data_IF_452790657327
#
_entry.id   IF_452790657327
#
_cell.length_a   1.000
_cell.length_b   1.000
_cell.length_c   1.000
_cell.angle_alpha   90.00
_cell.angle_beta   90.00
_cell.angle_gamma   90.00
#
_symmetry.space_group_name_H-M   'P 1'
#
loop_
_entity.id
_entity.type
_entity.pdbx_description
1 polymer ?
#
# COMPACT_ATOMS: atom_id res chain seq x y z
N UNK A 1 -52.11 16.62 6.98
CA UNK A 1 -50.98 16.56 6.41
C UNK A 1 -50.06 17.27 6.36
N UNK A 2 -50.14 18.89 6.81
CA UNK A 2 -48.93 19.92 6.73
C UNK A 2 -48.53 19.89 8.24
N UNK A 3 -48.94 19.55 9.69
CA UNK A 3 -48.36 19.34 10.84
C UNK A 3 -47.45 18.01 11.05
N UNK A 4 -47.64 16.91 10.40
CA UNK A 4 -47.28 15.71 10.27
C UNK A 4 -45.58 16.07 9.89
N UNK A 5 -45.74 16.39 8.80
CA UNK A 5 -44.72 16.91 8.20
C UNK A 5 -43.69 18.32 8.81
N UNK A 6 -44.34 19.07 9.75
CA UNK A 6 -43.40 20.13 10.37
C UNK A 6 -42.95 19.08 12.05
N UNK A 7 -43.54 17.87 12.30
CA UNK A 7 -43.00 17.55 13.33
C UNK A 7 -42.09 16.14 13.00
N UNK A 8 -41.76 15.98 11.93
CA UNK A 8 -40.84 14.87 11.21
C UNK A 8 -39.74 15.94 10.89
N UNK A 9 -39.44 17.28 10.53
CA UNK A 9 -38.55 18.01 10.42
C UNK A 9 -37.97 18.55 11.84
N UNK A 10 -38.24 18.22 12.68
CA UNK A 10 -37.59 18.29 14.27
C UNK A 10 -37.09 17.22 14.70
N UNK A 11 -37.31 15.78 13.84
CA UNK A 11 -36.53 15.14 13.97
C UNK A 11 -35.17 14.78 13.63
N UNK A 12 -33.99 15.05 13.88
CA UNK A 12 -32.49 14.71 12.97
C UNK A 12 -32.63 13.55 13.57
N UNK A 13 -32.29 12.40 12.41
CA UNK A 13 -31.72 11.28 12.24
C UNK A 13 -30.36 11.19 11.84
N UNK A 14 -29.80 9.91 12.28
CA UNK A 14 -28.03 9.55 11.25
C UNK A 14 -28.74 9.11 10.22
N UNK A 15 -27.73 9.58 9.06
CA UNK A 15 -28.03 9.44 8.03
C UNK A 15 -27.57 7.92 7.03
N UNK A 16 -26.26 7.47 8.16
CA UNK A 16 -26.08 6.30 8.32
C UNK A 16 -25.67 5.41 9.36
N UNK A 17 -25.02 4.54 9.32
CA UNK A 17 -24.97 3.98 10.65
C UNK A 17 -23.40 4.30 10.80
N UNK A 18 -22.91 4.62 12.33
CA UNK A 18 -21.50 5.28 12.41
C UNK A 18 -21.46 5.55 13.80
N UNK A 19 -20.04 5.45 14.29
CA UNK A 19 -19.86 5.80 15.55
C UNK A 19 -19.57 7.44 16.03
N UNK A 20 -20.96 7.94 16.68
CA UNK A 20 -20.40 9.55 17.32
C UNK A 20 -19.12 9.83 17.65
N UNK A 21 -18.22 10.16 17.31
CA UNK A 21 -17.26 10.77 17.58
C UNK A 21 -17.00 12.44 18.32
N UNK A 22 -17.94 13.16 17.83
CA UNK A 22 -18.28 14.55 18.67
C UNK A 22 -19.26 14.75 18.90
N UNK A 23 -20.02 15.28 20.07
CA UNK A 23 -21.26 16.36 20.33
C UNK A 23 -21.11 17.70 20.80
N UNK A 24 -21.80 18.06 19.07
CA UNK A 24 -21.26 20.23 18.79
C UNK A 24 -22.76 20.63 20.03
N UNK A 25 -23.87 20.60 19.84
CA UNK A 25 -25.09 20.85 20.24
C UNK A 25 -25.50 20.04 21.84
N UNK A 26 -25.35 21.04 23.06
CA UNK A 26 -26.48 20.61 24.65
C UNK A 26 -27.67 20.16 24.58
N UNK A 27 -27.99 19.91 25.32
CA UNK A 27 -29.52 19.71 25.62
C UNK A 27 -29.94 21.18 26.08
N UNK A 28 -31.01 21.80 25.57
CA UNK A 28 -31.30 22.74 25.68
C UNK A 28 -30.92 23.91 24.97
N UNK A 29 -30.12 23.50 23.75
CA UNK A 29 -29.67 24.72 23.05
C UNK A 29 -30.70 24.45 21.64
N UNK A 30 -30.51 25.82 21.28
CA UNK A 30 -31.57 26.27 20.01
C UNK A 30 -30.81 25.55 18.36
N UNK A 31 -30.49 24.70 17.68
CA UNK A 31 -30.23 24.21 16.68
C UNK A 31 -31.02 24.75 15.38
N UNK A 32 -30.66 25.74 14.82
CA UNK A 32 -31.23 26.13 13.29
C UNK A 32 -30.08 26.22 12.30
N UNK A 33 -30.68 25.53 11.17
CA UNK A 33 -30.01 25.56 10.10
C UNK A 33 -29.82 27.15 9.28
N UNK A 34 -30.48 27.98 9.88
CA UNK A 34 -30.38 29.70 9.31
C UNK A 34 -29.57 30.46 10.05
N UNK A 35 -29.20 29.62 11.35
CA UNK A 35 -28.22 30.43 12.62
C UNK A 35 -26.55 29.87 12.59
N UNK A 36 -26.45 29.82 11.33
CA UNK A 36 -24.59 29.32 11.43
C UNK A 36 -24.08 30.50 12.88
N UNK A 37 -24.26 30.23 13.84
CA UNK A 37 -23.43 30.59 14.78
C UNK A 37 -22.20 30.03 14.52
N UNK A 38 -21.03 30.84 14.74
CA UNK A 38 -20.25 30.96 14.56
C UNK A 38 -18.79 29.21 14.99
N UNK A 39 -19.27 28.99 15.95
CA UNK A 39 -18.58 27.38 16.88
C UNK A 39 -19.37 26.56 16.25
N UNK A 40 -20.83 26.25 15.99
CA UNK A 40 -21.10 25.04 15.96
C UNK A 40 -22.02 24.81 14.10
N UNK A 41 -22.03 25.73 13.25
CA UNK A 41 -22.71 25.77 12.08
C UNK A 41 -23.52 24.68 11.75
N UNK A 42 -24.62 24.81 12.61
CA UNK A 42 -26.06 23.90 13.21
C UNK A 42 -25.57 22.31 12.94
N UNK A 43 -24.47 22.32 13.08
CA UNK A 43 -24.29 20.51 13.08
C UNK A 43 -24.97 20.02 14.97
N UNK A 44 -25.37 18.93 15.14
CA UNK A 44 -25.55 18.72 16.20
C UNK A 44 -24.44 17.63 16.50
N UNK A 45 -23.87 16.24 15.52
CA UNK A 45 -23.03 15.37 16.03
C UNK A 45 -22.23 15.10 15.08
N UNK A 46 -20.95 15.03 15.66
CA UNK A 46 -20.23 14.44 14.24
C UNK A 46 -20.27 12.71 14.22
N UNK A 47 -20.51 12.19 12.93
CA UNK A 47 -20.55 10.68 12.87
C UNK A 47 -19.37 10.19 11.80
N UNK A 48 -18.84 9.08 11.99
CA UNK A 48 -17.74 8.24 11.42
C UNK A 48 -18.22 7.20 11.10
N UNK A 49 -18.18 6.84 10.01
CA UNK A 49 -18.15 5.32 9.41
C UNK A 49 -16.57 4.47 9.62
N UNK A 50 -16.41 3.81 10.62
CA UNK A 50 -15.06 3.21 10.56
C UNK A 50 -15.24 2.03 9.31
N UNK A 51 -15.83 1.64 8.53
CA UNK A 51 -16.13 1.16 7.36
C UNK A 51 -15.30 1.54 6.13
N UNK A 52 -15.51 2.90 5.78
CA UNK A 52 -14.91 3.92 5.23
C UNK A 52 -13.86 4.76 5.33
N UNK A 53 -13.01 4.25 6.22
CA UNK A 53 -11.93 4.49 6.30
C UNK A 53 -10.81 4.54 5.03
N UNK A 54 -10.37 5.75 5.01
CA UNK A 54 -9.41 5.59 3.29
C UNK A 54 -8.10 6.43 4.02
N UNK A 55 -6.84 6.18 3.30
CA UNK A 55 -5.63 6.63 3.73
C UNK A 55 -5.55 8.21 2.36
N UNK A 56 -5.45 9.20 2.83
CA UNK A 56 -5.08 10.45 1.93
C UNK A 56 -3.59 10.70 2.25
N UNK A 57 -2.75 9.76 0.85
CA UNK A 57 -1.20 10.00 0.52
C UNK A 57 -1.19 11.25 -0.02
N UNK A 58 0.22 12.23 0.37
CA UNK A 58 0.53 13.51 0.06
C UNK A 58 1.72 12.53 -1.14
N UNK A 59 1.72 12.48 -2.03
CA UNK A 59 2.68 11.88 -3.26
C UNK A 59 3.29 13.35 -3.52
N UNK A 60 4.58 13.10 -4.26
CA UNK A 60 5.12 14.23 -4.87
C UNK A 60 4.86 14.42 -6.55
N UNK A 61 5.10 15.38 -6.73
CA UNK A 61 4.32 15.67 -7.85
C UNK A 61 5.74 14.88 -8.85
N UNK A 62 6.85 15.17 -8.76
CA UNK A 62 7.74 14.36 -9.53
C UNK A 62 7.79 12.62 -9.70
N UNK A 63 6.62 11.94 -8.24
CA UNK A 63 6.52 10.64 -8.30
C UNK A 63 5.25 10.34 -9.18
N UNK A 64 4.29 11.22 -9.40
CA UNK A 64 2.88 10.67 -9.53
C UNK A 64 2.55 10.18 -10.85
N UNK A 65 3.20 10.36 -11.93
CA UNK A 65 3.34 9.64 -12.98
C UNK A 65 3.29 8.01 -12.84
N UNK A 66 3.82 7.33 -11.59
CA UNK A 66 3.90 6.61 -11.32
C UNK A 66 2.81 5.76 -10.32
N UNK A 67 1.87 6.39 -9.87
CA UNK A 67 0.62 6.40 -9.53
C UNK A 67 -0.61 6.07 -10.08
N UNK A 68 -1.48 5.46 -10.02
CA UNK A 68 -2.90 5.33 -10.46
C UNK A 68 -3.50 4.60 -10.13
N UNK A 69 -5.26 4.90 -10.69
CA UNK A 69 -6.20 4.42 -10.12
C UNK A 69 -6.10 2.64 -10.48
N UNK A 70 -6.61 1.73 -9.49
CA UNK A 70 -6.81 0.18 -9.54
C UNK A 70 -5.25 -0.31 -8.87
N UNK A 71 -4.05 0.42 -8.52
CA UNK A 71 -2.81 0.16 -8.32
C UNK A 71 -3.23 -0.12 -7.02
N UNK A 72 -1.90 -1.33 -6.96
CA UNK A 72 -2.10 -1.75 -5.48
C UNK A 72 -1.27 -0.95 -4.74
N UNK A 73 -1.75 -1.09 -3.25
CA UNK A 73 -0.82 -0.51 -2.20
C UNK A 73 -0.92 -1.30 -1.08
N UNK A 74 0.55 -1.24 -0.35
CA UNK A 74 1.13 -1.40 1.03
C UNK A 74 0.51 -0.61 2.12
N UNK A 75 -0.06 -0.19 2.80
CA UNK A 75 -0.32 1.15 4.20
C UNK A 75 0.21 0.17 5.66
N UNK A 76 1.11 0.86 5.96
CA UNK A 76 1.63 0.96 7.37
C UNK A 76 0.89 2.12 8.36
N UNK A 77 0.50 0.99 9.30
CA UNK A 77 0.17 2.33 10.13
C UNK A 77 1.42 2.52 11.26
N UNK A 78 1.37 3.82 11.55
CA UNK A 78 2.50 4.36 12.89
C UNK A 78 2.49 3.66 13.73
N UNK A 79 0.95 3.65 14.58
CA UNK A 79 0.44 3.22 15.13
C UNK A 79 0.72 1.74 15.60
N UNK A 80 0.63 0.93 14.77
CA UNK A 80 0.29 -0.74 14.64
C UNK A 80 1.93 -1.04 14.03
N UNK A 81 3.40 -0.93 14.53
CA UNK A 81 4.35 -1.02 13.74
C UNK A 81 4.31 -2.45 13.63
N UNK A 82 5.00 -2.94 12.35
CA UNK A 82 4.98 -4.03 12.14
C UNK A 82 3.90 -5.33 11.24
N UNK A 83 2.74 -4.12 10.98
CA UNK A 83 1.48 -4.48 10.79
C UNK A 83 1.50 -4.10 9.29
N UNK A 84 1.41 -4.46 7.92
CA UNK A 84 1.15 -3.74 6.69
C UNK A 84 -0.58 -4.58 6.09
N UNK A 85 -1.15 -3.02 5.60
CA UNK A 85 -2.46 -3.27 5.39
C UNK A 85 -2.64 -3.21 3.55
N UNK A 86 -3.25 -4.24 3.30
CA UNK A 86 -3.13 -4.42 1.64
C UNK A 86 -4.16 -3.31 1.20
N UNK A 87 -3.97 -2.51 0.17
CA UNK A 87 -5.00 -1.37 0.05
C UNK A 87 -5.10 -1.29 -1.56
N UNK A 88 -5.73 -0.24 -2.12
CA UNK A 88 -5.81 0.27 -3.79
C UNK A 88 -6.24 1.47 -3.83
N UNK A 89 -5.27 1.81 -4.46
CA UNK A 89 -5.86 3.37 -5.26
C UNK A 89 -6.71 4.10 -5.27
N UNK A 90 -7.86 4.52 -5.16
CA UNK A 90 -8.77 4.62 -5.27
C UNK A 90 -9.18 6.01 -6.45
N UNK A 91 -8.15 7.10 -6.16
CA UNK A 91 -8.34 8.02 -7.09
C UNK A 91 -7.09 8.85 -6.87
N UNK A 92 -6.72 9.44 -7.72
CA UNK A 92 -5.47 10.81 -7.88
C UNK A 92 -6.06 11.59 -7.80
N UNK A 93 -6.12 12.84 -7.06
CA UNK A 93 -7.03 14.02 -6.96
C UNK A 93 -6.35 14.88 -8.46
N UNK A 94 -7.28 15.60 -9.22
CA UNK A 94 -6.30 16.45 -10.35
C UNK A 94 -5.94 17.61 -10.07
N UNK A 95 -5.79 18.06 -8.74
CA UNK A 95 -5.70 19.09 -7.78
C UNK A 95 -4.10 18.70 -7.11
N UNK A 96 -2.81 19.90 -7.64
CA UNK A 96 -1.83 19.46 -6.71
C UNK A 96 -1.65 20.52 -5.46
N UNK A 97 -1.18 20.47 -4.30
CA UNK A 97 -0.92 21.36 -3.25
C UNK A 97 0.46 22.07 -3.58
N UNK A 98 0.41 22.91 -4.06
CA UNK A 98 1.80 23.95 -4.51
C UNK A 98 2.09 24.17 -3.56
N UNK A 99 1.93 24.81 -2.14
CA UNK A 99 2.61 24.80 -1.10
C UNK A 99 3.70 23.39 -0.54
N UNK A 100 3.31 22.30 -0.70
CA UNK A 100 3.93 21.08 -0.77
C UNK A 100 4.40 20.84 -1.98
N UNK A 101 4.38 21.12 -3.13
CA UNK A 101 4.19 20.41 -4.53
C UNK A 101 4.29 18.78 -4.34
N UNK A 102 3.05 18.31 -4.18
CA UNK A 102 2.13 17.21 -3.32
C UNK A 102 0.74 17.39 -4.56
N UNK A 103 0.63 15.94 -4.91
CA UNK A 103 -0.77 15.28 -4.86
C UNK A 103 -1.58 14.46 -4.08
N UNK A 104 -2.63 15.29 -4.20
CA UNK A 104 -3.06 14.20 -2.69
C UNK A 104 -3.78 12.53 -3.59
N UNK A 105 -3.49 11.11 -2.98
CA UNK A 105 -4.05 10.40 -3.44
C UNK A 105 -4.69 9.14 -2.54
N UNK A 106 -5.80 9.54 -2.92
CA UNK A 106 -6.81 8.30 -1.87
C UNK A 106 -7.00 7.19 -1.90
N UNK A 107 -6.31 5.64 -0.97
CA UNK A 107 -6.41 4.51 -1.04
C UNK A 107 -7.13 4.23 -0.21
N UNK A 108 -7.63 2.91 -0.30
CA UNK A 108 -7.91 2.27 0.36
C UNK A 108 -8.13 1.16 1.17
N UNK A 109 -8.56 0.97 2.45
CA UNK A 109 -7.98 -0.79 2.78
C UNK A 109 -8.76 -2.15 2.06
N UNK A 110 -7.83 -2.82 1.86
CA UNK A 110 -8.82 -4.06 1.30
C UNK A 110 -9.55 -4.63 2.43
N UNK A 111 -8.51 -4.48 3.49
CA UNK A 111 -8.60 -5.17 5.06
C UNK A 111 -9.00 -4.43 5.95
N UNK A 112 -10.15 -3.99 6.29
CA UNK A 112 -10.05 -3.30 7.83
C UNK A 112 -9.96 -4.07 9.17
N UNK A 113 -9.57 -3.46 10.31
CA UNK A 113 -9.27 -4.22 11.73
C UNK A 113 -9.69 -3.17 12.45
N UNK A 114 -10.07 -3.55 13.96
CA UNK A 114 -10.93 -2.53 14.75
C UNK A 114 -9.09 -1.52 14.80
N UNK A 115 -8.09 -1.84 14.87
CA UNK A 115 -7.08 -0.89 14.81
C UNK A 115 -6.66 0.18 14.35
N UNK A 116 -7.36 0.15 12.72
CA UNK A 116 -7.44 1.32 11.75
C UNK A 116 -8.59 2.12 12.45
N UNK A 117 -8.01 3.20 12.43
CA UNK A 117 -8.72 4.24 13.53
C UNK A 117 -8.27 5.87 12.38
N UNK A 118 -9.79 6.58 12.04
CA UNK A 118 -9.65 7.90 11.56
C UNK A 118 -8.37 8.51 12.33
N UNK A 119 -8.07 9.85 11.46
CA UNK A 119 -6.48 10.86 11.79
C UNK A 119 -5.36 9.73 12.20
N UNK A 120 -5.15 8.93 12.03
CA UNK A 120 -4.03 8.17 12.35
C UNK A 120 -2.64 8.50 11.08
N UNK A 121 -1.59 8.74 11.85
CA UNK A 121 -0.25 8.69 10.61
C UNK A 121 -0.08 7.17 9.93
N UNK A 122 -0.34 7.00 8.47
CA UNK A 122 0.07 5.98 7.77
C UNK A 122 1.07 6.44 6.95
N UNK A 123 2.16 5.23 6.26
CA UNK A 123 3.26 5.57 5.48
C UNK A 123 2.39 4.36 4.27
N UNK A 124 2.63 4.74 2.84
CA UNK A 124 1.98 4.08 2.24
C UNK A 124 3.11 3.86 0.72
N UNK A 125 2.88 2.76 0.19
CA UNK A 125 3.89 1.77 -0.36
C UNK A 125 3.39 1.64 -2.12
N UNK A 126 3.49 2.39 -2.73
CA UNK A 126 2.32 1.75 -4.26
C UNK A 126 3.35 0.94 -5.04
N UNK A 127 2.56 -0.68 -5.08
CA UNK A 127 3.40 -1.76 -5.64
C UNK A 127 3.08 -1.00 -7.37
N UNK A 128 3.66 -2.02 -8.23
CA UNK A 128 3.33 -2.27 -10.04
C UNK A 128 1.97 -1.78 -10.20
N UNK A 129 2.05 -0.84 -11.66
CA UNK A 129 1.04 -0.63 -11.78
C UNK A 129 -0.02 -1.28 -12.99
N UNK A 130 -1.22 -1.86 -12.65
CA UNK A 130 -1.91 -2.06 -13.17
C UNK A 130 -1.84 -2.59 -14.24
N UNK A 131 -1.59 -4.05 -14.84
CA UNK A 131 -1.24 -4.41 -16.30
C UNK A 131 0.01 -4.04 -16.81
N UNK A 132 0.63 -3.72 -15.65
CA UNK A 132 2.15 -3.63 -16.06
C UNK A 132 2.91 -5.01 -16.10
N UNK A 133 4.17 -5.24 -16.91
CA UNK A 133 4.67 -6.44 -17.33
C UNK A 133 5.39 -6.75 -16.13
N UNK A 134 5.55 -6.16 -14.87
CA UNK A 134 5.79 -6.64 -13.94
C UNK A 134 4.86 -6.85 -12.73
N UNK A 135 3.60 -6.71 -13.16
CA UNK A 135 2.30 -7.48 -11.85
C UNK A 135 2.35 -9.17 -12.29
N UNK A 136 2.47 -9.22 -13.67
CA UNK A 136 2.31 -10.89 -13.87
C UNK A 136 3.73 -11.66 -13.42
N UNK A 137 5.04 -10.69 -13.25
CA UNK A 137 6.04 -11.58 -13.18
C UNK A 137 6.56 -12.07 -11.70
N UNK A 138 6.43 -13.11 -11.88
CA UNK A 138 6.79 -13.98 -9.99
C UNK A 138 8.53 -13.47 -10.01
N UNK A 139 8.44 -12.38 -9.02
CA UNK A 139 9.53 -12.24 -8.15
C UNK A 139 9.94 -12.78 -7.04
N UNK A 140 11.21 -13.79 -7.28
CA UNK A 140 12.25 -14.51 -6.17
C UNK A 140 13.41 -13.84 -5.47
N UNK A 141 12.61 -13.93 -4.28
CA UNK A 141 13.68 -13.59 -3.01
C UNK A 141 14.46 -14.21 -3.40
N UNK A 142 16.39 -13.68 -3.79
CA UNK A 142 17.16 -14.55 -3.59
C UNK A 142 18.75 -13.79 -2.56
N UNK A 143 19.22 -14.24 -2.19
CA UNK A 143 20.30 -13.22 -1.33
C UNK A 143 20.91 -12.70 -2.19
N UNK A 144 21.59 -11.03 -1.86
CA UNK A 144 21.91 -10.38 -3.18
C UNK A 144 23.97 -10.52 -3.57
N UNK A 145 24.08 -11.70 -2.33
CA UNK A 145 25.48 -11.96 -2.92
C UNK A 145 25.74 -13.26 -4.19
N UNK A 146 24.22 -13.75 -4.60
CA UNK A 146 23.63 -14.70 -5.34
C UNK A 146 23.80 -14.23 -6.51
N UNK A 147 23.57 -13.09 -6.80
CA UNK A 147 23.18 -11.74 -8.18
C UNK A 147 24.23 -11.94 -8.77
N UNK A 148 24.83 -11.97 -9.87
CA UNK A 148 26.40 -11.58 -10.44
C UNK A 148 26.08 -10.93 -11.84
N UNK A 149 27.13 -10.26 -11.84
CA UNK A 149 26.78 -9.05 -12.87
C UNK A 149 27.87 -9.49 -14.08
N UNK A 150 27.34 -10.38 -15.12
CA UNK A 150 28.41 -10.30 -16.38
C UNK A 150 27.92 -10.09 -17.70
N UNK A 151 28.96 -9.32 -18.60
CA UNK A 151 28.68 -8.90 -19.71
C UNK A 151 27.49 -7.78 -20.26
N UNK A 152 27.59 -6.85 -19.03
CA UNK A 152 26.25 -6.14 -18.63
C UNK A 152 24.25 -6.66 -18.07
N UNK A 153 24.85 -8.27 -17.97
CA UNK A 153 23.52 -9.05 -17.33
C UNK A 153 23.44 -9.30 -16.08
N UNK A 154 22.37 -9.11 -15.40
CA UNK A 154 22.42 -9.87 -14.23
C UNK A 154 21.94 -10.93 -13.90
N UNK A 155 22.45 -11.96 -13.41
CA UNK A 155 22.57 -13.46 -13.24
C UNK A 155 22.78 -14.28 -12.42
N UNK A 156 22.04 -15.13 -11.91
CA UNK A 156 22.07 -16.29 -10.71
C UNK A 156 22.42 -17.46 -11.41
N UNK A 157 23.12 -18.51 -10.85
CA UNK A 157 23.42 -19.66 -10.73
C UNK A 157 22.52 -20.50 -10.64
N UNK A 158 22.03 -21.46 -11.15
CA UNK A 158 20.89 -22.50 -10.18
C UNK A 158 21.54 -23.95 -10.53
N UNK A 159 21.55 -24.53 -9.39
CA UNK A 159 22.02 -25.85 -9.46
C UNK A 159 20.82 -26.84 -9.75
N UNK A 160 21.06 -27.65 -10.83
CA UNK A 160 20.15 -28.94 -11.17
C UNK A 160 20.96 -29.93 -11.38
N UNK A 161 20.70 -31.13 -10.83
CA UNK A 161 21.67 -32.41 -11.09
C UNK A 161 23.47 -32.31 -11.19
N UNK A 162 23.11 -31.55 -10.14
CA UNK A 162 25.00 -31.53 -9.77
C UNK A 162 25.05 -30.32 -10.83
N UNK A 163 24.40 -29.83 -11.66
CA UNK A 163 25.17 -29.08 -12.71
C UNK A 163 24.56 -27.92 -12.79
N UNK A 164 25.57 -26.67 -12.94
CA UNK A 164 25.51 -25.38 -12.73
C UNK A 164 24.77 -24.94 -13.86
N UNK A 165 23.74 -24.12 -13.69
CA UNK A 165 23.05 -23.28 -15.22
C UNK A 165 22.88 -22.02 -15.04
N UNK A 166 23.09 -21.06 -15.54
CA UNK A 166 22.97 -19.75 -15.39
C UNK A 166 21.60 -19.39 -16.11
N UNK A 167 20.93 -18.41 -15.33
CA UNK A 167 19.51 -17.75 -15.55
C UNK A 167 19.82 -16.17 -15.36
N UNK A 168 19.53 -15.71 -16.51
CA UNK A 168 19.20 -14.30 -16.72
C UNK A 168 18.24 -13.84 -15.66
N UNK A 169 18.56 -12.70 -14.66
CA UNK A 169 17.48 -12.20 -13.61
C UNK A 169 17.53 -10.44 -13.93
N UNK A 170 16.59 -9.54 -13.86
CA UNK A 170 16.28 -8.48 -13.52
C UNK A 170 15.94 -8.04 -11.86
N UNK A 171 17.02 -7.54 -11.16
CA UNK A 171 16.99 -7.21 -10.01
C UNK A 171 16.02 -5.62 -9.66
N UNK A 172 15.11 -6.05 -8.60
CA UNK A 172 14.16 -4.93 -8.73
C UNK A 172 14.11 -4.25 -7.56
N UNK A 173 14.38 -5.06 -6.06
CA UNK A 173 14.81 -4.12 -5.19
C UNK A 173 15.17 -5.19 -3.95
N UNK A 174 15.92 -4.16 -3.56
CA UNK A 174 16.62 -4.96 -2.61
C UNK A 174 16.27 -4.46 -0.86
N UNK A 175 15.86 -6.06 0.22
CA UNK A 175 15.16 -5.02 1.21
C UNK A 175 15.95 -5.74 1.98
N UNK A 176 16.32 -5.65 2.99
CA UNK A 176 17.78 -5.55 4.23
C UNK A 176 18.70 -7.10 3.53
N UNK A 177 18.56 -8.28 3.52
CA UNK A 177 19.21 -9.65 3.61
C UNK A 177 18.46 -10.37 2.26
N UNK A 178 17.58 -9.80 1.70
CA UNK A 178 16.86 -10.18 0.63
C UNK A 178 16.78 -9.47 -0.79
N UNK A 179 17.50 -9.74 -1.56
CA UNK A 179 16.84 -9.24 -3.04
C UNK A 179 15.88 -10.16 -4.19
N UNK A 180 14.78 -9.15 -4.42
CA UNK A 180 13.83 -9.38 -5.26
C UNK A 180 14.32 -9.48 -6.60
N UNK A 181 14.54 -10.40 -6.99
CA UNK A 181 14.44 -10.77 -8.78
C UNK A 181 13.79 -11.08 -9.47
N UNK A 182 13.46 -10.70 -10.64
CA UNK A 182 12.05 -11.47 -11.76
C UNK A 182 13.25 -12.26 -12.64
N UNK A 183 12.84 -12.97 -12.88
CA UNK A 183 13.12 -14.17 -14.13
C UNK A 183 12.63 -15.75 -13.82
N UNK A 184 12.99 -16.79 -14.57
CA UNK A 184 12.92 -17.95 -14.91
C UNK A 184 13.13 -18.88 -13.76
N UNK A 185 12.56 -18.67 -12.67
CA UNK A 185 13.34 -19.37 -11.67
C UNK A 185 11.39 -20.08 -10.85
N UNK A 186 12.39 -21.06 -10.41
CA UNK A 186 10.96 -22.17 -9.16
C UNK A 186 11.55 -22.12 -8.35
N UNK A 187 10.46 -22.17 -7.22
CA UNK A 187 10.27 -22.95 -5.98
C UNK A 187 11.76 -23.82 -5.55
N UNK A 188 11.58 -24.53 -6.57
CA UNK A 188 12.68 -25.80 -6.49
C UNK A 188 13.80 -25.63 -6.90
N UNK A 189 14.10 -25.01 -7.73
CA UNK A 189 15.37 -24.19 -7.60
C UNK A 189 16.67 -23.78 -6.61
N UNK A 190 17.81 -24.23 -6.36
CA UNK A 190 19.02 -24.31 -5.60
C UNK A 190 19.64 -23.74 -6.24
N UNK A 191 19.98 -22.08 -5.67
CA UNK A 191 20.49 -21.22 -6.18
C UNK A 191 21.81 -20.66 -5.42
N UNK A 192 23.08 -20.86 -6.27
CA UNK A 192 24.05 -20.98 -5.47
C UNK A 192 24.60 -19.27 -4.83
N UNK A 193 24.99 -19.50 -3.54
CA UNK A 193 25.35 -18.20 -2.68
C UNK A 193 26.83 -17.95 -3.16
N UNK A 194 27.30 -16.54 -3.19
CA UNK A 194 28.85 -15.89 -3.08
C UNK A 194 29.21 -16.86 -4.58
N UNK A 195 29.13 -16.88 -5.75
CA UNK A 195 29.56 -18.04 -6.76
C UNK A 195 31.21 -17.46 -7.30
N UNK A 196 32.15 -18.47 -7.06
CA UNK A 196 33.54 -17.97 -7.76
C UNK A 196 33.73 -17.45 -8.77
N UNK A 197 34.20 -16.40 -8.99
CA UNK A 197 34.24 -15.53 -10.58
C UNK A 197 34.64 -16.21 -11.26
N UNK A 198 35.39 -17.68 -11.64
CA UNK A 198 35.58 -18.56 -12.62
C UNK A 198 34.11 -19.35 -13.16
N UNK A 199 33.22 -19.60 -12.10
CA UNK A 199 32.01 -20.75 -12.32
C UNK A 199 31.66 -20.37 -13.57
N UNK A 200 31.40 -21.12 -14.53
CA UNK A 200 30.27 -21.28 -15.76
C UNK A 200 29.34 -21.97 -15.55
N UNK A 201 27.98 -21.95 -16.39
CA UNK A 201 27.38 -22.73 -16.58
C UNK A 201 28.24 -24.44 -17.25
N UNK A 202 27.30 -25.46 -16.74
CA UNK A 202 27.81 -26.64 -17.21
C UNK A 202 28.79 -26.84 -16.26
N UNK A 203 29.60 -26.41 -15.38
CA UNK A 203 30.53 -27.01 -14.40
C UNK A 203 29.96 -27.81 -13.10
N UNK A 204 30.35 -29.17 -13.32
CA UNK A 204 29.95 -29.91 -11.74
C UNK A 204 30.04 -29.41 -10.83
N UNK A 205 29.00 -29.45 -9.71
CA UNK A 205 29.39 -28.78 -8.23
C UNK A 205 28.88 -29.80 -7.30
N UNK A 206 29.94 -29.88 -5.79
CA UNK A 206 29.43 -30.41 -4.83
C UNK A 206 28.61 -29.15 -4.09
N UNK A 207 27.23 -30.05 -3.60
CA UNK A 207 26.37 -29.14 -2.88
C UNK A 207 26.33 -29.07 -1.55
N UNK A 208 27.12 -27.85 -1.11
CA UNK A 208 26.43 -27.63 0.63
C UNK A 208 25.87 -26.61 1.02
N UNK A 209 24.48 -27.08 1.56
CA UNK A 209 23.44 -26.71 2.09
C UNK A 209 24.00 -25.84 2.52
N UNK A 210 23.46 -24.67 2.90
CA UNK A 210 23.26 -23.16 4.00
C UNK A 210 22.09 -22.69 4.21
N UNK A 211 21.30 -23.11 5.30
CA UNK A 211 19.83 -22.62 5.68
C UNK A 211 19.83 -21.09 5.95
N UNK A 212 19.31 -20.55 5.48
CA UNK A 212 19.54 -19.40 5.50
C UNK A 212 18.47 -18.40 6.79
#
# INVERSE_FOLDING_TARGET
RSASVSVEQTLIRAPFDGIVVNKLAELGEVVSPMTASVRSGGSVVTIVDPASVMVDAEVSEAMINRVQAGQSAEIQLDSVPGHRYRGEVVQVMPIADRAKATILTRVRFLELDERVRAELSAKVTFGPKPGSVEEDRESWGVPPTAVVSRDGRQIVFVVKDAVVTERVVEAVSTSGPIQAVHGLLTQADEVVVAPPADLRAGAPVTIRRRTL
#
